data_IF_139335791199
#
_entry.id   IF_139335791199
#
_cell.length_a   1.000
_cell.length_b   1.000
_cell.length_c   1.000
_cell.angle_alpha   90.00
_cell.angle_beta   90.00
_cell.angle_gamma   90.00
#
_symmetry.space_group_name_H-M   'P 1'
#
loop_
_entity.id
_entity.type
_entity.pdbx_description
1 polymer ?
#
# COMPACT_ATOMS: atom_id res chain seq x y z
N UNK A 1 -3.17 4.93 37.16
CA UNK A 1 -2.88 4.49 35.45
C UNK A 1 -2.66 3.19 34.97
N UNK A 2 -3.25 2.57 34.77
CA UNK A 2 -2.68 1.10 33.47
C UNK A 2 -1.63 1.65 32.68
N UNK A 3 -0.44 1.58 33.10
CA UNK A 3 0.69 1.49 31.98
C UNK A 3 0.61 0.34 30.49
N UNK A 4 0.81 0.90 29.66
CA UNK A 4 0.60 0.53 28.13
C UNK A 4 2.04 0.11 27.67
N UNK A 5 2.45 -0.99 27.63
CA UNK A 5 3.95 -1.02 26.92
C UNK A 5 3.42 -0.87 25.86
N UNK A 6 4.82 -0.76 24.95
CA UNK A 6 5.10 -0.53 24.08
C UNK A 6 6.44 -1.34 23.51
N UNK A 7 6.30 -1.84 22.08
CA UNK A 7 7.62 -2.30 21.77
C UNK A 7 8.31 -2.03 20.19
N UNK A 8 8.66 -1.98 19.62
CA UNK A 8 8.73 -2.05 17.96
C UNK A 8 10.27 -1.97 17.69
N UNK A 9 10.62 -2.77 16.68
CA UNK A 9 11.89 -3.47 15.84
C UNK A 9 11.67 -3.08 14.88
N UNK A 10 12.73 -2.10 13.69
CA UNK A 10 12.35 -1.96 12.39
C UNK A 10 13.64 -2.56 11.67
N UNK A 11 13.89 -3.52 10.68
CA UNK A 11 15.30 -3.26 10.38
C UNK A 11 14.85 -3.35 8.25
N UNK A 12 15.57 -2.60 7.85
CA UNK A 12 15.44 -2.28 6.44
C UNK A 12 16.73 -2.18 5.85
N UNK A 13 16.99 -2.33 4.60
CA UNK A 13 17.89 -2.61 3.91
C UNK A 13 17.95 -2.56 1.93
N UNK A 14 18.38 -2.00 1.52
CA UNK A 14 18.20 -0.99 0.06
C UNK A 14 20.03 -1.65 -0.81
N UNK A 15 19.57 -2.01 -1.77
CA UNK A 15 21.23 -2.37 -2.65
C UNK A 15 20.52 -1.93 -4.14
N UNK A 16 21.21 -1.08 -4.76
CA UNK A 16 21.19 0.18 -5.95
C UNK A 16 22.91 -0.63 -6.69
N UNK A 17 22.21 -1.38 -7.95
CA UNK A 17 23.74 -1.69 -8.78
C UNK A 17 23.07 -1.16 -10.58
N UNK A 18 24.29 -0.21 -10.70
CA UNK A 18 24.10 0.16 -12.41
C UNK A 18 25.00 -1.00 -13.14
N UNK A 19 24.67 -1.76 -13.56
CA UNK A 19 25.10 -2.79 -14.61
C UNK A 19 25.94 -1.85 -16.08
N UNK A 20 25.19 -1.30 -16.63
CA UNK A 20 25.50 -0.16 -17.46
C UNK A 20 25.31 1.53 -16.75
N UNK A 21 25.40 2.25 -17.55
CA UNK A 21 25.08 3.79 -17.97
C UNK A 21 23.66 3.55 -18.68
N UNK A 22 23.09 2.75 -19.09
CA UNK A 22 22.08 2.92 -19.67
C UNK A 22 20.72 1.89 -18.37
N UNK A 23 21.60 0.62 -17.96
CA UNK A 23 20.67 0.01 -17.21
C UNK A 23 21.05 -0.09 -15.61
N UNK A 24 20.25 -0.13 -14.74
CA UNK A 24 20.64 -0.26 -13.18
C UNK A 24 19.07 -0.88 -12.59
N UNK A 25 19.43 -1.52 -11.06
CA UNK A 25 18.47 -2.54 -10.80
C UNK A 25 18.81 -1.98 -9.56
N UNK A 26 17.41 -2.46 -8.72
CA UNK A 26 17.38 -2.29 -6.84
C UNK A 26 16.49 -3.05 -6.65
N UNK A 27 17.04 -3.69 -5.34
CA UNK A 27 16.61 -4.12 -4.31
C UNK A 27 16.38 -3.90 -2.88
N UNK A 28 15.03 -4.04 -2.60
CA UNK A 28 15.61 -3.37 -0.68
C UNK A 28 14.04 -4.62 -0.12
N UNK A 29 14.31 -4.64 1.07
CA UNK A 29 13.65 -5.42 2.09
C UNK A 29 13.74 -4.45 3.24
N UNK A 30 12.71 -5.07 3.99
CA UNK A 30 12.23 -4.79 5.77
C UNK A 30 11.54 -5.74 5.97
N UNK A 31 11.73 -5.52 7.76
CA UNK A 31 10.89 -6.51 8.88
C UNK A 31 11.10 -5.42 9.80
N UNK A 32 9.80 -5.52 10.42
CA UNK A 32 9.21 -4.99 11.78
C UNK A 32 8.54 -6.03 12.29
N UNK A 33 8.45 -5.50 13.71
CA UNK A 33 7.74 -5.97 14.75
C UNK A 33 6.80 -4.85 15.74
N UNK A 34 5.90 -5.18 16.21
CA UNK A 34 5.29 -4.08 17.13
C UNK A 34 4.55 -4.80 18.12
N UNK A 35 5.04 -4.42 19.29
CA UNK A 35 4.40 -5.41 20.66
C UNK A 35 3.29 -4.22 20.92
N UNK A 36 2.02 -4.15 21.60
CA UNK A 36 1.47 -4.06 22.37
C UNK A 36 1.10 -4.99 23.73
N UNK A 37 1.33 -4.20 24.45
CA UNK A 37 1.44 -4.97 25.87
C UNK A 37 0.46 -4.28 26.76
N UNK A 38 -0.79 -4.81 27.58
CA UNK A 38 -1.54 -4.39 28.11
C UNK A 38 -1.59 -5.16 29.60
N UNK A 39 -1.65 -4.68 30.61
CA UNK A 39 -1.93 -5.81 32.24
C UNK A 39 -2.84 -6.04 31.66
N UNK A 40 -3.03 -7.25 32.54
CA UNK A 40 -3.68 -8.59 32.27
C UNK A 40 -4.58 -8.37 32.99
N UNK A 41 -6.24 -9.38 32.39
CA UNK A 41 -7.16 -8.71 33.31
C UNK A 41 -7.49 -9.84 34.49
N UNK A 42 -7.87 -8.87 35.75
CA UNK A 42 -7.91 -9.90 37.01
C UNK A 42 -9.54 -8.94 37.44
N UNK A 43 -9.55 -9.60 38.51
CA UNK A 43 -11.09 -9.28 38.97
C UNK A 43 -10.38 -7.61 39.83
N UNK A 44 -9.62 -7.25 40.45
CA UNK A 44 -9.34 -6.00 40.80
C UNK A 44 -8.86 -5.38 40.00
N UNK A 45 -8.91 -5.36 38.67
CA UNK A 45 -8.22 -4.51 37.87
C UNK A 45 -9.16 -3.64 36.83
N UNK A 46 -9.05 -2.85 36.77
CA UNK A 46 -10.47 -2.22 35.34
C UNK A 46 -9.85 -2.09 34.34
N UNK A 47 -9.94 -2.77 33.02
CA UNK A 47 -9.79 -2.46 31.76
C UNK A 47 -8.02 -3.45 31.66
N UNK A 48 -8.15 -4.42 32.14
CA UNK A 48 -7.43 -5.25 32.16
C UNK A 48 -7.36 -6.13 30.52
N UNK A 49 -6.66 -7.07 29.84
CA UNK A 49 -6.45 -8.05 28.86
C UNK A 49 -6.51 -9.02 29.01
N UNK A 50 -7.07 -10.10 28.46
CA UNK A 50 -6.41 -11.43 28.15
C UNK A 50 -5.96 -11.67 26.98
N UNK A 51 -4.93 -11.07 26.46
CA UNK A 51 -4.25 -11.17 25.46
C UNK A 51 -3.66 -9.74 24.99
N UNK A 52 -2.27 -9.92 24.66
CA UNK A 52 -1.62 -9.05 23.80
C UNK A 52 -1.57 -8.90 22.88
N UNK A 53 -1.70 -8.02 21.94
CA UNK A 53 -1.50 -7.80 19.90
C UNK A 53 0.35 -7.52 20.13
N UNK A 54 0.15 -8.24 19.17
CA UNK A 54 1.73 -8.24 18.27
C UNK A 54 1.08 -8.35 16.91
N UNK A 55 2.27 -7.09 16.19
CA UNK A 55 2.55 -7.14 14.66
C UNK A 55 3.68 -7.45 13.78
N UNK A 56 3.74 -8.01 12.78
CA UNK A 56 4.45 -8.53 12.25
C UNK A 56 4.16 -8.17 10.68
N UNK A 57 5.46 -7.67 10.17
CA UNK A 57 5.40 -7.56 8.90
C UNK A 57 7.08 -7.51 8.00
N UNK A 58 6.61 -7.83 6.65
CA UNK A 58 7.65 -7.87 5.86
C UNK A 58 7.87 -6.98 4.57
N UNK A 59 7.97 -6.30 3.79
CA UNK A 59 8.36 -5.61 2.65
C UNK A 59 9.55 -5.79 1.91
N UNK A 60 8.92 -6.23 0.95
CA UNK A 60 10.17 -6.55 -0.30
C UNK A 60 9.90 -5.54 -1.68
N UNK A 61 11.12 -4.81 -2.20
CA UNK A 61 10.65 -5.02 -3.87
C UNK A 61 12.10 -4.47 -4.69
N UNK A 62 12.13 -4.72 -5.89
CA UNK A 62 13.02 -4.58 -7.10
C UNK A 62 12.47 -4.15 -8.16
N UNK A 63 13.63 -3.62 -8.68
CA UNK A 63 13.24 -3.25 -10.34
C UNK A 63 14.26 -2.51 -10.69
N UNK A 64 14.01 -2.61 -12.39
CA UNK A 64 14.79 -2.15 -13.15
C UNK A 64 14.65 -0.96 -14.43
N UNK A 65 15.55 -0.10 -14.55
CA UNK A 65 15.64 1.27 -15.22
C UNK A 65 16.22 0.95 -16.49
N UNK A 66 15.78 1.17 -17.43
CA UNK A 66 16.53 1.00 -18.82
C UNK A 66 16.15 2.67 -19.36
N UNK A 67 17.30 3.79 -19.17
CA UNK A 67 17.62 4.76 -19.85
C UNK A 67 17.99 4.25 -21.65
N UNK A 68 16.43 4.66 -22.48
CA UNK A 68 16.81 4.61 -23.64
C UNK A 68 17.90 5.75 -24.73
N UNK A 69 17.48 7.20 -23.63
CA UNK A 69 17.96 8.46 -24.18
C UNK A 69 18.57 8.69 -22.86
N UNK A 70 19.02 9.79 -22.89
CA UNK A 70 18.97 11.40 -21.55
C UNK A 70 17.79 11.63 -21.18
N UNK A 71 16.44 11.68 -21.71
CA UNK A 71 14.92 11.74 -22.06
C UNK A 71 14.16 10.37 -21.97
N UNK A 72 14.62 9.47 -21.92
CA UNK A 72 13.82 8.40 -22.20
C UNK A 72 14.22 7.45 -21.76
N UNK A 73 13.24 6.39 -20.74
CA UNK A 73 13.22 5.84 -19.46
C UNK A 73 12.36 4.88 -19.58
N UNK A 74 12.49 3.25 -19.74
CA UNK A 74 11.78 2.66 -19.16
C UNK A 74 12.07 1.97 -18.03
N UNK A 75 11.03 1.30 -16.95
CA UNK A 75 10.60 1.66 -15.71
C UNK A 75 10.10 0.31 -15.23
N UNK A 76 10.80 -0.84 -14.79
CA UNK A 76 10.01 -1.82 -14.03
C UNK A 76 9.95 -1.66 -12.58
N UNK A 77 9.22 -2.30 -11.94
CA UNK A 77 9.00 -2.07 -10.21
C UNK A 77 8.31 -3.37 -9.91
N UNK A 78 8.30 -3.92 -8.69
CA UNK A 78 8.01 -4.68 -8.29
C UNK A 78 7.95 -4.83 -6.72
N UNK A 79 6.51 -4.46 -6.04
CA UNK A 79 6.59 -4.56 -4.49
C UNK A 79 6.15 -5.44 -3.85
N UNK A 80 5.82 -5.83 -2.83
CA UNK A 80 5.32 -6.81 -2.22
C UNK A 80 5.32 -6.41 0.12
N UNK A 81 4.60 -6.68 0.44
CA UNK A 81 4.02 -6.16 1.83
C UNK A 81 3.51 -7.47 2.67
N UNK A 82 3.66 -7.88 3.25
CA UNK A 82 2.96 -8.75 4.21
C UNK A 82 3.15 -8.43 5.45
N UNK A 83 1.79 -8.40 6.03
CA UNK A 83 1.28 -8.08 7.33
C UNK A 83 0.48 -9.11 8.00
N UNK A 84 0.82 -9.60 9.34
CA UNK A 84 0.57 -10.09 9.79
C UNK A 84 -0.20 -9.51 11.67
N UNK A 85 -1.03 -9.75 12.16
CA UNK A 85 -1.14 -9.33 13.67
C UNK A 85 -2.11 -10.74 14.35
N UNK A 86 -1.62 -10.64 15.73
CA UNK A 86 -1.57 -11.93 16.70
C UNK A 86 -1.58 -11.44 17.79
N UNK A 87 -2.70 -12.22 18.72
CA UNK A 87 -3.26 -12.18 19.76
C UNK A 87 -1.63 -13.00 20.53
N UNK A 88 -1.31 -12.77 21.60
CA UNK A 88 -0.45 -13.35 22.47
C UNK A 88 -1.37 -13.40 23.96
N UNK A 89 -1.76 -14.61 24.36
CA UNK A 89 -2.90 -14.81 25.32
C UNK A 89 -1.45 -14.69 26.40
N UNK A 90 -2.51 -14.15 27.70
CA UNK A 90 -1.76 -13.74 29.25
C UNK A 90 -2.21 -14.16 30.19
N UNK A 91 -3.86 -14.84 29.45
CA UNK A 91 -4.85 -16.12 29.92
C UNK A 91 -5.01 -17.63 29.32
N UNK A 92 -5.29 -18.47 29.71
CA UNK A 92 -6.40 -19.43 29.15
C UNK A 92 -7.62 -18.56 28.82
N UNK A 93 -7.34 -19.04 27.06
CA UNK A 93 -8.96 -18.31 26.46
C UNK A 93 -8.77 -18.63 25.42
N UNK A 94 -10.55 -19.40 24.92
CA UNK A 94 -10.71 -20.09 23.42
C UNK A 94 -9.71 -21.08 23.47
N UNK A 95 -9.29 -21.84 24.28
CA UNK A 95 -8.36 -23.13 24.19
C UNK A 95 -7.20 -22.85 23.23
N UNK A 96 -6.30 -21.40 23.63
CA UNK A 96 -5.14 -21.25 24.24
C UNK A 96 -4.77 -20.96 25.27
N UNK A 97 -3.73 -21.69 25.53
CA UNK A 97 -3.03 -21.33 26.91
C UNK A 97 -1.78 -20.05 26.90
N UNK A 98 -1.71 -19.32 28.50
CA UNK A 98 -0.34 -18.54 28.19
C UNK A 98 0.80 -18.75 27.81
N UNK A 99 1.19 -17.52 27.03
CA UNK A 99 2.15 -17.28 25.97
C UNK A 99 1.95 -18.27 24.97
N UNK A 100 0.79 -18.72 23.97
CA UNK A 100 0.15 -18.89 22.72
C UNK A 100 0.18 -17.63 22.10
N UNK A 101 0.26 -18.06 20.76
CA UNK A 101 0.15 -16.69 19.84
C UNK A 101 -1.08 -17.52 18.64
N UNK A 102 -2.20 -16.60 18.67
CA UNK A 102 -3.24 -17.17 17.65
C UNK A 102 -2.85 -16.01 16.47
N UNK A 103 -3.24 -16.30 15.45
CA UNK A 103 -3.09 -15.42 14.02
C UNK A 103 -4.81 -14.79 13.81
N UNK A 104 -4.84 -13.83 14.17
CA UNK A 104 -6.16 -12.72 13.64
C UNK A 104 -6.31 -12.42 12.30
N UNK A 105 -4.91 -11.61 11.85
CA UNK A 105 -5.00 -11.30 10.49
C UNK A 105 -3.93 -11.62 9.53
N UNK A 106 -3.81 -11.96 8.22
CA UNK A 106 -2.75 -11.89 7.61
C UNK A 106 -3.37 -11.23 6.15
N UNK A 107 -2.81 -10.05 6.32
CA UNK A 107 -2.77 -9.23 4.45
C UNK A 107 -1.60 -9.64 3.58
N UNK A 108 -1.60 -9.98 2.19
CA UNK A 108 -0.31 -9.69 1.54
C UNK A 108 -0.92 -8.61 0.58
N UNK A 109 -0.41 -7.93 0.15
CA UNK A 109 0.26 -6.75 -1.10
C UNK A 109 1.11 -7.25 -1.85
N UNK A 110 0.77 -7.33 -3.31
CA UNK A 110 1.75 -7.54 -4.48
C UNK A 110 1.40 -6.13 -5.41
N UNK A 111 2.68 -5.57 -6.07
CA UNK A 111 2.20 -4.70 -6.73
C UNK A 111 3.38 -4.52 -7.77
N UNK A 112 2.69 -4.48 -9.35
CA UNK A 112 4.02 -4.60 -9.86
C UNK A 112 3.51 -3.23 -11.50
N UNK A 113 4.05 -2.60 -11.96
CA UNK A 113 4.09 -1.22 -12.49
C UNK A 113 5.28 -1.41 -13.77
N UNK A 114 4.40 -1.22 -14.79
CA UNK A 114 5.75 -0.72 -16.05
C UNK A 114 5.57 0.76 -16.05
N UNK A 115 6.67 1.24 -16.28
CA UNK A 115 6.12 2.67 -16.72
C UNK A 115 7.31 2.66 -17.88
N UNK A 116 6.73 4.15 -18.72
CA UNK A 116 7.44 5.10 -19.63
C UNK A 116 7.51 6.29 -19.30
N UNK A 117 8.96 6.96 -19.58
CA UNK A 117 8.63 8.17 -19.54
C UNK A 117 9.52 8.92 -21.23
N UNK A 118 8.75 9.85 -21.64
CA UNK A 118 9.42 10.34 -23.17
C UNK A 118 9.25 11.29 -23.15
N UNK A 119 10.81 12.15 -23.06
CA UNK A 119 10.89 13.67 -23.63
C UNK A 119 11.18 13.47 -24.85
N UNK A 120 9.57 14.02 -25.45
CA UNK A 120 9.59 13.85 -27.49
C UNK A 120 10.31 15.52 -27.91
N UNK A 121 10.05 16.37 -27.05
CA UNK A 121 10.89 17.60 -27.28
C UNK A 121 11.36 17.87 -25.74
N UNK A 122 12.38 19.35 -25.88
CA UNK A 122 12.66 20.08 -24.85
C UNK A 122 11.92 20.44 -23.70
N UNK A 123 10.60 20.71 -24.62
CA UNK A 123 9.17 21.15 -23.36
C UNK A 123 8.37 20.25 -23.35
N UNK A 124 8.42 18.96 -23.61
CA UNK A 124 7.40 17.93 -23.36
C UNK A 124 7.85 16.79 -23.03
N UNK A 125 6.99 16.21 -21.59
CA UNK A 125 7.33 15.30 -21.03
C UNK A 125 5.80 14.22 -21.36
N UNK A 126 6.05 12.97 -21.60
CA UNK A 126 5.38 12.03 -21.80
C UNK A 126 5.39 10.93 -20.35
N UNK A 127 4.33 10.85 -20.05
CA UNK A 127 4.46 9.17 -19.16
C UNK A 127 3.09 8.48 -19.01
N UNK A 128 3.62 7.29 -19.29
CA UNK A 128 3.00 6.17 -18.83
C UNK A 128 2.96 4.87 -18.83
N UNK A 129 1.87 4.36 -18.27
CA UNK A 129 2.54 3.15 -17.60
C UNK A 129 1.18 2.24 -17.38
N UNK A 130 1.58 0.83 -16.86
CA UNK A 130 -0.12 0.17 -16.24
C UNK A 130 0.74 -0.23 -15.35
N UNK A 131 -0.49 -0.81 -14.14
CA UNK A 131 0.10 -1.15 -12.62
C UNK A 131 -1.36 -2.61 -12.55
N UNK A 132 -0.65 -3.26 -11.72
CA UNK A 132 -1.01 -4.33 -11.68
C UNK A 132 -1.15 -4.88 -9.76
N UNK A 133 -2.24 -4.68 -9.32
CA UNK A 133 -2.03 -4.86 -7.64
C UNK A 133 -2.80 -6.33 -7.05
N UNK A 134 -2.50 -6.78 -6.54
CA UNK A 134 -3.47 -8.40 -5.57
C UNK A 134 -3.31 -7.61 -4.50
N UNK A 135 -4.19 -7.97 -3.71
CA UNK A 135 -3.95 -8.35 -1.75
C UNK A 135 -5.31 -9.46 -1.90
N UNK A 136 -4.64 -9.84 -0.63
CA UNK A 136 -4.96 -11.03 0.29
C UNK A 136 -5.36 -10.54 1.21
N UNK A 137 -6.64 -10.91 1.59
CA UNK A 137 -6.70 -11.24 3.29
C UNK A 137 -7.05 -12.62 3.92
N UNK A 138 -6.74 -12.82 5.06
CA UNK A 138 -6.85 -14.22 5.66
C UNK A 138 -7.57 -13.54 7.10
N UNK A 139 -7.98 -14.34 7.54
CA UNK A 139 -8.88 -14.36 9.23
C UNK A 139 -9.27 -15.50 9.20
N UNK A 140 -8.10 -16.13 10.07
CA UNK A 140 -8.70 -18.20 10.35
C UNK A 140 -9.51 -17.89 11.55
N UNK A 141 -10.10 -16.78 12.53
CA UNK A 141 -10.70 -16.61 13.58
C UNK A 141 -12.45 -16.58 12.67
N UNK A 142 -12.43 -16.21 11.53
CA UNK A 142 -13.79 -15.89 10.52
C UNK A 142 -13.74 -16.78 9.80
N UNK A 143 -13.37 -17.50 9.14
CA UNK A 143 -12.81 -18.26 8.08
C UNK A 143 -12.92 -17.90 6.98
N UNK A 144 -11.92 -16.36 7.17
CA UNK A 144 -11.89 -16.25 5.72
C UNK A 144 -10.59 -15.62 5.23
N UNK A 145 -10.87 -16.53 3.89
CA UNK A 145 -9.57 -16.51 2.64
C UNK A 145 -10.12 -15.71 1.53
N UNK A 146 -9.85 -14.08 1.23
CA UNK A 146 -9.88 -13.70 0.18
C UNK A 146 -9.03 -12.86 -0.70
N UNK A 147 -9.29 -12.74 -2.15
CA UNK A 147 -8.08 -11.99 -2.70
C UNK A 147 -9.38 -11.28 -3.07
N UNK A 148 -8.61 -9.91 -3.47
CA UNK A 148 -8.88 -8.93 -4.77
C UNK A 148 -7.90 -8.57 -5.69
N UNK A 149 -8.29 -7.90 -7.29
CA UNK A 149 -6.90 -7.29 -7.92
C UNK A 149 -7.83 -6.20 -8.27
N UNK A 150 -6.54 -5.02 -8.78
CA UNK A 150 -6.98 -3.94 -9.47
C UNK A 150 -5.88 -3.88 -10.56
N UNK A 151 -6.10 -3.62 -11.71
CA UNK A 151 -5.38 -3.49 -13.01
C UNK A 151 -5.35 -2.05 -13.43
N UNK A 152 -4.74 -1.46 -13.56
CA UNK A 152 -4.77 0.16 -14.08
C UNK A 152 -3.84 0.70 -15.22
N UNK A 153 -4.62 1.31 -16.44
CA UNK A 153 -3.36 2.29 -17.08
C UNK A 153 -3.61 3.16 -17.36
N UNK A 154 -2.56 3.69 -17.63
CA UNK A 154 -2.30 5.67 -16.82
C UNK A 154 -1.18 6.03 -18.34
N UNK A 155 -1.90 7.62 -18.52
CA UNK A 155 -1.22 8.44 -19.27
C UNK A 155 -1.16 9.91 -18.85
N UNK A 156 0.33 10.31 -18.83
CA UNK A 156 0.40 11.74 -18.88
C UNK A 156 1.15 12.50 -19.58
N UNK A 157 0.43 13.72 -20.21
CA UNK A 157 1.68 14.83 -20.81
C UNK A 157 1.63 16.05 -20.43
N UNK A 158 2.86 16.32 -20.12
CA UNK A 158 3.19 17.87 -19.66
C UNK A 158 3.95 18.51 -21.02
N UNK A 159 3.86 19.48 -21.11
CA UNK A 159 4.33 20.96 -22.44
C UNK A 159 4.39 22.11 -21.16
N UNK A 160 5.51 22.33 -21.40
CA UNK A 160 5.86 24.14 -21.56
C UNK A 160 5.87 24.72 -23.25
N UNK A 161 4.36 25.28 -22.78
CA UNK A 161 3.90 26.58 -23.35
C UNK A 161 4.39 28.04 -23.26
N UNK A 162 4.63 28.08 -24.32
CA UNK A 162 5.88 29.56 -24.14
C UNK A 162 6.84 29.09 -22.82
N UNK A 163 7.94 30.24 -22.65
CA UNK A 163 8.45 30.36 -21.37
C UNK A 163 7.27 30.31 -20.22
N UNK A 164 6.50 31.02 -19.64
CA UNK A 164 6.22 31.01 -18.61
C UNK A 164 4.65 30.23 -18.45
N UNK A 165 3.98 28.97 -18.98
CA UNK A 165 3.43 28.76 -19.20
C UNK A 165 3.23 27.33 -19.51
N UNK A 166 2.69 25.96 -18.00
CA UNK A 166 3.45 24.87 -18.43
C UNK A 166 1.71 24.18 -17.97
N UNK A 167 1.51 23.27 -19.14
CA UNK A 167 0.09 22.57 -19.25
C UNK A 167 0.20 20.73 -18.79
N UNK A 168 -0.54 20.26 -18.14
CA UNK A 168 0.02 18.94 -17.90
C UNK A 168 -1.91 18.81 -18.22
N UNK A 169 -2.21 17.25 -19.08
CA UNK A 169 -3.04 16.76 -19.23
C UNK A 169 -2.93 15.07 -19.11
N UNK A 170 -3.84 14.32 -18.49
CA UNK A 170 -3.75 12.69 -17.93
C UNK A 170 -5.17 12.43 -17.78
N UNK A 171 -5.33 11.22 -17.95
CA UNK A 171 -5.81 10.08 -17.52
C UNK A 171 -5.44 8.83 -16.91
N UNK A 172 -6.00 8.48 -16.18
CA UNK A 172 -5.89 7.01 -15.20
C UNK A 172 -7.38 6.15 -15.72
N UNK A 173 -7.39 4.82 -16.16
CA UNK A 173 -8.31 4.24 -16.05
C UNK A 173 -8.01 3.23 -14.92
N UNK A 174 -9.16 2.64 -13.95
CA UNK A 174 -8.83 2.03 -12.93
C UNK A 174 -9.63 0.47 -13.33
N UNK A 175 -9.46 -0.74 -13.10
CA UNK A 175 -10.14 -1.58 -13.16
C UNK A 175 -10.26 -2.99 -11.97
N UNK A 176 -11.11 -2.72 -10.90
CA UNK A 176 -11.02 -3.19 -9.55
C UNK A 176 -12.04 -4.70 -10.02
N UNK A 177 -11.79 -5.55 -9.42
CA UNK A 177 -12.41 -7.02 -9.76
C UNK A 177 -13.94 -7.11 -9.42
N UNK A 178 -13.90 -6.11 -8.25
CA UNK A 178 -15.51 -6.12 -7.84
C UNK A 178 -16.46 -4.98 -8.21
N UNK A 179 -15.66 -3.91 -8.25
CA UNK A 179 -16.24 -2.20 -8.44
C UNK A 179 -16.48 -2.31 -9.63
N UNK A 180 -15.59 -2.67 -10.43
CA UNK A 180 -15.65 -2.41 -12.36
C UNK A 180 -14.61 -1.54 -12.68
N UNK A 181 -14.80 -0.93 -13.60
CA UNK A 181 -13.68 0.10 -14.09
C UNK A 181 -14.46 1.21 -13.92
N UNK A 182 -13.35 2.27 -13.81
CA UNK A 182 -13.51 4.20 -13.63
C UNK A 182 -12.46 4.61 -14.22
N UNK A 183 -12.80 6.04 -14.52
CA UNK A 183 -11.82 6.93 -15.33
C UNK A 183 -11.70 8.06 -14.82
N UNK A 184 -10.16 8.76 -14.08
CA UNK A 184 -10.18 9.58 -13.59
C UNK A 184 -9.17 10.36 -14.51
N UNK A 185 -9.98 11.92 -14.77
CA UNK A 185 -9.43 12.53 -15.81
C UNK A 185 -8.32 13.84 -14.86
N UNK A 186 -7.31 14.40 -15.31
CA UNK A 186 -6.47 15.34 -14.79
C UNK A 186 -6.31 16.65 -15.82
N UNK A 187 -6.23 17.70 -15.05
CA UNK A 187 -5.46 18.94 -16.34
C UNK A 187 -5.09 19.42 -15.18
N UNK A 188 -4.19 20.15 -15.34
CA UNK A 188 -3.32 21.16 -14.48
C UNK A 188 -2.74 22.56 -15.60
N UNK A 189 -2.39 23.85 -15.15
CA UNK A 189 -2.05 24.85 -15.77
C UNK A 189 -1.30 25.37 -14.46
N UNK A 190 0.42 25.74 -15.17
CA UNK A 190 0.88 26.76 -13.91
C UNK A 190 1.37 27.79 -15.03
N UNK A 191 1.31 28.87 -14.69
CA UNK A 191 1.58 30.41 -14.96
C UNK A 191 2.88 30.87 -14.36
N UNK A 192 3.51 31.37 -14.91
CA UNK A 192 5.20 32.61 -14.10
C UNK A 192 4.38 33.34 -14.83
N UNK A 193 4.37 34.63 -13.68
CA UNK A 193 4.36 36.05 -13.41
C UNK A 193 5.42 36.66 -13.28
N UNK A 194 6.69 36.97 -13.07
CA UNK A 194 7.63 37.53 -12.66
C UNK A 194 8.18 36.51 -11.85
N UNK A 195 8.07 37.24 -10.50
CA UNK A 195 8.54 36.68 -9.26
C UNK A 195 7.40 35.42 -8.55
N UNK A 196 5.85 35.35 -9.02
CA UNK A 196 4.70 34.87 -8.69
C UNK A 196 4.95 33.55 -10.00
N UNK A 197 4.13 32.42 -9.09
CA UNK A 197 3.58 31.33 -10.09
C UNK A 197 1.67 30.80 -9.56
N UNK A 198 1.22 30.79 -10.48
CA UNK A 198 -0.19 31.05 -10.39
C UNK A 198 -0.30 29.41 -10.90
N UNK A 199 -1.04 28.71 -10.30
CA UNK A 199 -1.45 27.27 -10.06
C UNK A 199 -3.02 26.82 -9.98
N UNK A 200 -3.44 25.93 -11.58
CA UNK A 200 -4.42 25.75 -11.49
C UNK A 200 -4.78 24.45 -11.59
N UNK A 201 -5.74 23.47 -10.89
CA UNK A 201 -5.38 21.73 -11.03
C UNK A 201 -7.03 21.10 -10.92
N UNK A 202 -7.14 20.70 -11.65
CA UNK A 202 -8.75 19.79 -11.56
C UNK A 202 -8.46 18.25 -11.70
N UNK A 203 -8.39 17.56 -10.63
CA UNK A 203 -8.92 16.21 -10.95
C UNK A 203 -9.94 15.61 -10.29
N UNK A 204 -10.37 14.82 -10.98
CA UNK A 204 -11.03 13.60 -10.49
C UNK A 204 -10.29 12.42 -9.72
N UNK A 205 -10.57 12.13 -8.35
CA UNK A 205 -10.60 10.92 -7.98
C UNK A 205 -10.91 10.16 -8.19
N UNK A 206 -10.80 8.56 -7.68
CA UNK A 206 -11.47 7.34 -7.68
C UNK A 206 -10.56 6.77 -6.46
N UNK A 207 -11.20 6.20 -5.40
CA UNK A 207 -10.43 5.16 -4.21
C UNK A 207 -11.39 3.97 -4.92
N UNK A 208 -10.65 2.99 -4.60
CA UNK A 208 -11.21 1.32 -4.85
C UNK A 208 -11.40 1.31 -3.16
N UNK A 209 -12.09 0.38 -2.62
CA UNK A 209 -12.18 -0.19 -1.33
C UNK A 209 -11.81 -1.17 -1.06
N UNK A 210 -10.69 -0.88 0.03
CA UNK A 210 -9.66 -2.31 0.32
C UNK A 210 -10.28 -3.22 0.91
N UNK A 211 -9.51 -4.28 0.83
CA UNK A 211 -10.14 -5.92 0.57
C UNK A 211 -10.70 -5.80 2.31
N UNK A 212 -10.12 -5.29 3.17
CA UNK A 212 -10.64 -5.69 4.72
C UNK A 212 -12.15 -4.72 4.39
N UNK A 213 -12.55 -3.25 3.76
CA UNK A 213 -13.75 -2.92 3.79
C UNK A 213 -14.90 -3.47 2.90
N UNK A 214 -14.42 -4.08 2.08
CA UNK A 214 -15.40 -5.05 1.55
C UNK A 214 -15.85 -6.38 2.06
N UNK A 215 -15.23 -7.06 2.44
CA UNK A 215 -15.41 -7.83 3.76
C UNK A 215 -16.00 -7.29 5.34
N UNK A 216 -15.98 -6.54 5.72
CA UNK A 216 -16.26 -6.00 6.72
C UNK A 216 -17.80 -6.50 7.80
N UNK A 217 -18.66 -6.62 6.33
CA UNK A 217 -19.77 -6.87 6.91
C UNK A 217 -19.69 -8.51 7.52
N UNK A 218 -18.88 -9.64 6.32
CA UNK A 218 -18.60 -10.94 7.15
C UNK A 218 -18.59 -11.26 8.12
N UNK A 219 -17.22 -10.41 8.63
CA UNK A 219 -16.68 -10.34 9.96
C UNK A 219 -17.88 -10.48 10.79
N UNK A 220 -18.43 -9.36 10.70
CA UNK A 220 -19.10 -8.80 11.84
C UNK A 220 -20.25 -10.30 12.26
N UNK A 221 -20.91 -10.63 10.78
CA UNK A 221 -22.29 -11.21 11.04
C UNK A 221 -21.49 -12.66 11.39
N UNK A 222 -20.52 -13.18 11.10
CA UNK A 222 -19.62 -14.45 11.47
C UNK A 222 -19.49 -14.24 13.41
N UNK A 223 -18.91 -12.61 14.12
CA UNK A 223 -18.52 -13.05 15.33
C UNK A 223 -20.16 -12.41 16.04
N UNK A 224 -21.05 -11.96 15.52
CA UNK A 224 -22.14 -12.44 16.08
C UNK A 224 -23.37 -13.64 16.51
N UNK A 225 -22.70 -14.36 15.02
CA UNK A 225 -23.60 -15.89 15.53
C UNK A 225 -22.69 -16.78 16.15
N UNK A 226 -21.81 -16.56 16.82
CA UNK A 226 -20.84 -16.97 18.34
C UNK A 226 -21.24 -16.36 19.21
N UNK A 227 -21.58 -15.38 19.20
CA UNK A 227 -22.30 -15.03 20.42
C UNK A 227 -23.50 -15.60 21.24
N UNK A 228 -24.11 -16.42 20.52
CA UNK A 228 -25.52 -17.18 21.07
C UNK A 228 -25.33 -18.05 21.22
N UNK A 229 -24.43 -19.15 21.56
CA UNK A 229 -24.99 -20.67 22.48
C UNK A 229 -24.24 -20.37 23.27
#
# INVERSE_FOLDING_TARGET
PLSLGYSSNNFSQKFTYDATDQLSFYANGGYYNRGLERPVEREDITGGSKYNTAYEGYNWGAGAKYKLSKRNVIQFDYSGNNYASRYKYLIENSGYLPGQYALTKLQKFHDAELKGIFGFTTNSTTVFGVDYRREVLRRPDSDLDKSVYTTSAYGQHEVKLWNHLTGVVGVRYDHHEQTGGRFTPKVAAMYNIGNFNVRATYAAGFRAPGIDELYYHMFKKTMGTRATI
#
